data_IF_932538163172
#
_entry.id   IF_932538163172
#
_cell.length_a   1.000
_cell.length_b   1.000
_cell.length_c   1.000
_cell.angle_alpha   90.00
_cell.angle_beta   90.00
_cell.angle_gamma   90.00
#
_symmetry.space_group_name_H-M   'P 1'
#
loop_
_entity.id
_entity.type
_entity.pdbx_description
1 polymer ?
#
# COMPACT_ATOMS: atom_id res chain seq x y z
N UNK A 1 -1.27 26.37 -4.48
CA UNK A 1 -1.36 26.38 -5.76
C UNK A 1 -3.18 25.54 -5.55
N UNK A 2 -4.30 25.92 -6.27
CA UNK A 2 -5.10 25.33 -6.63
C UNK A 2 -5.40 24.52 -7.22
N UNK A 3 -5.28 23.15 -7.47
CA UNK A 3 -5.71 22.21 -8.54
C UNK A 3 -6.19 22.94 -9.77
N UNK A 4 -7.26 23.32 -9.58
CA UNK A 4 -7.65 23.81 -10.81
C UNK A 4 -6.91 24.80 -11.67
N UNK A 5 -6.31 25.82 -11.14
CA UNK A 5 -5.42 26.70 -11.50
C UNK A 5 -4.29 26.35 -12.58
N UNK A 6 -3.62 25.06 -11.37
CA UNK A 6 -2.41 24.55 -11.71
C UNK A 6 -2.68 23.85 -13.39
N UNK A 7 -4.08 22.75 -12.95
CA UNK A 7 -4.07 21.73 -14.39
C UNK A 7 -4.46 22.83 -15.63
N UNK A 8 -5.21 23.84 -15.30
CA UNK A 8 -4.98 25.63 -16.05
C UNK A 8 -3.41 25.34 -16.91
N UNK A 9 -2.95 25.63 -16.03
CA UNK A 9 -1.71 26.09 -16.13
C UNK A 9 -1.16 25.25 -17.41
N UNK A 10 -1.22 23.83 -16.95
CA UNK A 10 -0.23 23.02 -17.46
C UNK A 10 -0.99 22.39 -18.89
N UNK A 11 -2.18 22.38 -18.59
CA UNK A 11 -2.88 21.55 -20.05
C UNK A 11 -3.90 22.85 -20.95
N UNK A 12 -3.95 23.96 -20.49
CA UNK A 12 -4.45 24.51 -21.43
C UNK A 12 -3.43 25.71 -22.02
N UNK A 13 -2.51 26.31 -20.86
CA UNK A 13 -1.78 27.15 -21.36
C UNK A 13 -0.73 26.44 -21.95
N UNK A 14 0.54 25.75 -21.24
CA UNK A 14 1.24 24.67 -21.62
C UNK A 14 1.62 23.75 -22.98
N UNK A 15 -0.15 23.48 -22.62
CA UNK A 15 -0.64 21.90 -23.46
C UNK A 15 0.64 20.76 -23.35
N UNK A 16 0.87 20.55 -22.57
CA UNK A 16 1.53 19.57 -21.70
C UNK A 16 1.24 17.77 -21.81
N UNK A 17 -0.31 18.06 -22.06
CA UNK A 17 -0.85 16.72 -21.91
C UNK A 17 -2.10 16.84 -23.20
N UNK A 18 -2.35 16.80 -24.51
CA UNK A 18 -3.04 16.88 -25.35
C UNK A 18 -4.37 15.91 -24.67
N UNK A 19 -3.78 14.55 -24.02
CA UNK A 19 -5.14 13.69 -23.62
C UNK A 19 -5.76 13.55 -22.43
N UNK A 20 -5.27 15.21 -21.92
CA UNK A 20 -5.15 14.97 -20.07
C UNK A 20 -6.47 14.90 -19.80
N UNK A 21 -6.40 13.92 -18.50
CA UNK A 21 -7.49 13.60 -18.27
C UNK A 21 -8.10 14.43 -17.27
N UNK A 22 -9.70 14.61 -17.14
CA UNK A 22 -10.41 15.58 -16.28
C UNK A 22 -11.52 14.56 -15.35
N UNK A 23 -11.54 15.05 -13.69
CA UNK A 23 -11.89 14.72 -12.89
C UNK A 23 -13.63 14.59 -13.58
N UNK A 24 -14.52 13.83 -12.21
CA UNK A 24 -15.81 14.06 -12.21
C UNK A 24 -16.28 15.28 -12.31
N UNK A 25 -15.97 16.45 -11.70
CA UNK A 25 -15.94 17.78 -11.47
C UNK A 25 -16.32 18.91 -12.63
N UNK A 26 -15.03 17.94 -14.06
CA UNK A 26 -14.68 18.71 -15.31
C UNK A 26 -13.31 19.24 -15.19
N UNK A 27 -12.61 19.29 -13.54
CA UNK A 27 -11.28 20.03 -13.39
C UNK A 27 -10.06 18.94 -14.27
N UNK A 28 -8.97 19.05 -14.69
CA UNK A 28 -8.11 18.16 -15.00
C UNK A 28 -7.51 17.79 -13.53
N UNK A 29 -6.86 16.56 -13.86
CA UNK A 29 -6.20 15.41 -12.94
C UNK A 29 -5.03 15.80 -12.44
N UNK A 30 -4.19 16.47 -11.52
CA UNK A 30 -2.97 17.20 -11.23
C UNK A 30 -2.80 16.46 -10.33
N UNK A 31 -2.80 14.94 -9.59
CA UNK A 31 -2.47 14.15 -8.71
C UNK A 31 -1.42 13.57 -9.02
N UNK A 32 -0.70 13.09 -8.09
CA UNK A 32 1.17 12.83 -8.32
C UNK A 32 0.98 11.91 -9.08
N UNK A 33 0.12 10.88 -9.32
CA UNK A 33 0.54 9.79 -9.94
C UNK A 33 0.21 10.73 -11.88
N UNK A 34 -0.56 11.54 -11.87
CA UNK A 34 -0.41 12.34 -13.21
C UNK A 34 0.46 12.82 -13.52
N UNK A 35 1.12 13.46 -12.92
CA UNK A 35 2.29 14.45 -12.58
C UNK A 35 3.30 13.36 -12.84
N UNK A 36 3.37 12.65 -11.74
CA UNK A 36 5.05 11.66 -11.96
C UNK A 36 5.45 11.50 -13.88
N UNK A 37 4.23 11.01 -14.45
CA UNK A 37 4.13 10.79 -15.90
C UNK A 37 4.51 11.66 -16.65
N UNK A 38 4.10 12.84 -16.17
CA UNK A 38 4.97 14.00 -17.20
C UNK A 38 6.53 14.20 -16.70
N UNK A 39 6.72 14.21 -15.12
CA UNK A 39 8.29 14.72 -15.01
C UNK A 39 9.33 13.95 -15.37
N UNK A 40 9.55 13.27 -16.40
CA UNK A 40 10.75 13.01 -17.04
C UNK A 40 10.45 14.13 -18.77
N UNK A 41 9.46 14.26 -19.10
CA UNK A 41 9.69 15.07 -19.94
C UNK A 41 9.61 16.46 -20.05
N UNK A 42 8.97 17.32 -19.15
CA UNK A 42 8.77 18.49 -18.83
C UNK A 42 9.61 18.86 -17.14
N UNK A 43 10.98 19.48 -16.91
CA UNK A 43 11.67 20.20 -15.75
C UNK A 43 10.33 20.37 -14.97
N UNK A 44 9.87 21.82 -15.25
CA UNK A 44 8.63 22.19 -14.52
C UNK A 44 7.46 21.15 -13.70
N UNK A 45 7.12 20.57 -14.10
CA UNK A 45 6.51 19.44 -13.46
C UNK A 45 7.35 18.03 -12.35
N UNK A 46 8.50 18.03 -12.63
CA UNK A 46 9.04 17.65 -11.35
C UNK A 46 9.54 19.13 -10.52
N UNK A 47 10.17 19.78 -10.62
CA UNK A 47 9.97 21.61 -9.71
C UNK A 47 8.22 21.67 -9.12
N UNK A 48 7.09 21.27 -9.36
CA UNK A 48 5.88 21.03 -8.62
C UNK A 48 5.73 20.13 -8.32
N UNK A 49 6.17 18.73 -8.40
CA UNK A 49 6.32 18.06 -7.71
C UNK A 49 7.02 17.92 -6.21
N UNK A 50 8.54 18.34 -6.76
CA UNK A 50 9.44 18.69 -5.20
C UNK A 50 8.73 20.06 -4.47
N UNK A 51 8.02 21.09 -4.97
CA UNK A 51 7.32 22.10 -4.60
C UNK A 51 6.42 21.34 -3.45
N UNK A 52 5.66 20.68 -4.24
CA UNK A 52 4.17 20.20 -3.18
C UNK A 52 4.51 19.21 -2.06
N UNK A 53 6.05 18.66 -2.48
CA UNK A 53 6.95 17.93 -1.60
C UNK A 53 6.43 18.91 0.03
N UNK A 54 7.79 19.77 -0.44
CA UNK A 54 8.41 20.42 0.38
C UNK A 54 7.23 21.23 1.56
N UNK A 55 6.17 21.89 0.31
CA UNK A 55 5.38 22.55 0.87
C UNK A 55 4.56 21.49 2.11
N UNK A 56 4.05 20.13 1.48
CA UNK A 56 3.24 19.29 2.52
C UNK A 56 4.36 18.69 3.48
N UNK A 57 5.44 18.77 3.84
CA UNK A 57 6.33 18.53 4.92
C UNK A 57 6.30 19.96 5.75
N UNK A 58 6.66 21.16 5.39
CA UNK A 58 6.62 22.03 5.47
C UNK A 58 4.90 22.10 6.74
N UNK A 59 4.46 22.12 5.79
CA UNK A 59 2.44 22.93 6.71
C UNK A 59 2.23 21.79 7.51
N UNK A 60 3.02 20.36 7.37
CA UNK A 60 2.04 18.88 8.22
C UNK A 60 2.92 18.89 9.44
N UNK A 61 4.54 18.91 9.36
CA UNK A 61 5.07 18.31 10.55
C UNK A 61 5.78 19.62 11.27
N UNK A 62 6.42 20.43 10.17
CA UNK A 62 7.68 21.60 10.63
C UNK A 62 6.79 22.85 11.14
N UNK A 63 5.36 23.49 10.64
CA UNK A 63 4.90 24.44 11.45
C UNK A 63 3.88 23.68 12.36
N UNK A 64 2.84 22.55 12.24
CA UNK A 64 2.07 22.52 12.75
C UNK A 64 2.57 21.51 13.66
N UNK A 65 3.32 20.54 13.84
CA UNK A 65 4.13 19.97 14.94
C UNK A 65 4.62 20.45 16.84
N UNK A 66 5.06 21.98 16.42
CA UNK A 66 5.74 22.66 17.15
C UNK A 66 4.57 23.50 18.34
N UNK A 67 3.41 23.31 17.21
CA UNK A 67 1.84 23.92 18.26
C UNK A 67 1.19 23.21 18.98
N UNK A 68 2.12 21.70 18.54
CA UNK A 68 1.29 20.59 19.54
C UNK A 68 1.94 20.17 20.36
N UNK A 69 2.58 20.79 20.63
CA UNK A 69 4.08 20.73 22.28
C UNK A 69 2.90 20.96 23.69
N UNK A 70 2.76 19.65 24.28
CA UNK A 70 2.02 20.05 25.60
C UNK A 70 2.88 20.87 26.92
N UNK A 71 2.58 21.67 27.05
CA UNK A 71 3.28 22.17 28.17
C UNK A 71 3.66 21.85 29.15
N UNK A 72 3.01 20.96 29.77
CA UNK A 72 3.21 20.18 31.14
C UNK A 72 3.61 19.43 30.91
N UNK A 73 4.05 18.36 29.23
CA UNK A 73 5.38 17.28 29.38
C UNK A 73 6.57 17.79 28.54
N UNK A 74 6.37 18.55 27.61
CA UNK A 74 7.54 18.99 26.84
C UNK A 74 7.36 18.39 25.49
N UNK A 75 6.03 17.60 25.28
CA UNK A 75 5.98 16.20 24.40
C UNK A 75 4.97 16.39 23.76
N UNK A 76 4.61 15.61 22.59
CA UNK A 76 3.36 15.75 21.47
C UNK A 76 2.77 14.53 21.94
N UNK A 77 1.46 14.60 21.92
CA UNK A 77 0.78 13.54 22.45
C UNK A 77 -0.54 13.14 21.21
N UNK A 78 -0.39 12.23 20.58
CA UNK A 78 -1.64 11.67 19.76
C UNK A 78 -2.75 10.68 20.70
N UNK A 79 -3.87 10.56 19.84
CA UNK A 79 -4.83 9.91 20.55
C UNK A 79 -5.27 8.61 19.35
N UNK A 80 -5.20 7.31 20.15
CA UNK A 80 -5.37 6.25 19.22
C UNK A 80 -6.58 6.12 19.00
N UNK A 81 -7.22 5.79 17.98
CA UNK A 81 -8.57 5.03 17.62
C UNK A 81 -8.91 4.00 17.52
N UNK A 82 -9.20 3.31 18.46
CA UNK A 82 -9.12 1.48 18.28
C UNK A 82 -10.63 0.80 17.34
N UNK A 83 -11.58 1.89 16.86
CA UNK A 83 -12.83 1.34 16.64
C UNK A 83 -12.86 2.46 15.29
N UNK A 84 -12.05 3.12 14.51
CA UNK A 84 -12.27 4.35 13.59
C UNK A 84 -11.84 2.85 11.93
N UNK A 85 -10.74 2.31 11.74
CA UNK A 85 -10.59 1.38 10.92
C UNK A 85 -11.55 0.26 10.24
N UNK A 86 -11.86 0.59 10.00
CA UNK A 86 -12.95 -1.14 9.42
C UNK A 86 -11.97 -2.59 9.47
N UNK A 87 -10.57 -2.20 9.48
CA UNK A 87 -9.80 -3.37 9.67
C UNK A 87 -9.03 -3.87 10.97
N UNK A 88 -9.60 -3.05 12.08
CA UNK A 88 -9.52 -2.68 13.38
C UNK A 88 -7.63 -2.37 13.84
N UNK A 89 -7.25 -1.92 12.42
CA UNK A 89 -6.00 -0.90 12.97
C UNK A 89 -6.37 -0.04 13.50
N UNK A 90 -5.17 0.73 14.41
CA UNK A 90 -5.38 2.15 15.16
C UNK A 90 -5.43 2.98 14.18
N UNK A 91 -6.28 4.21 14.65
CA UNK A 91 -5.75 5.34 13.45
C UNK A 91 -5.50 6.76 14.81
N UNK A 92 -4.23 6.99 14.32
CA UNK A 92 -3.86 8.17 15.13
C UNK A 92 -4.41 9.14 14.53
N UNK A 93 -4.94 10.04 15.86
CA UNK A 93 -5.20 11.42 15.32
C UNK A 93 -5.34 12.55 16.21
N UNK A 94 -4.63 13.57 15.85
CA UNK A 94 -4.46 15.11 16.16
C UNK A 94 -3.12 14.85 17.30
N UNK A 95 -1.76 14.70 16.60
CA UNK A 95 -1.70 14.58 15.44
C UNK A 95 -1.55 13.27 14.68
N UNK A 96 -2.18 13.14 13.58
CA UNK A 96 -1.26 11.78 12.68
C UNK A 96 -0.36 11.74 12.99
N UNK A 97 0.21 10.88 13.81
CA UNK A 97 2.13 9.90 13.61
C UNK A 97 1.85 8.92 12.72
N UNK A 98 1.59 8.28 12.57
CA UNK A 98 1.26 6.90 11.66
C UNK A 98 1.57 7.76 9.82
N UNK A 99 1.39 8.72 9.99
CA UNK A 99 2.15 9.20 8.35
C UNK A 99 2.84 10.17 8.22
N UNK A 100 4.22 9.88 8.98
CA UNK A 100 5.42 10.39 9.12
C UNK A 100 6.35 10.05 7.95
N UNK A 101 6.99 10.44 7.04
CA UNK A 101 7.34 9.85 5.58
C UNK A 101 8.66 9.20 6.35
N UNK A 102 9.07 8.12 5.21
CA UNK A 102 9.77 7.67 5.12
C UNK A 102 10.74 7.29 3.98
N UNK A 103 9.94 7.36 3.13
CA UNK A 103 10.40 7.48 1.73
C UNK A 103 11.71 7.70 1.08
N UNK A 104 11.16 9.18 1.10
CA UNK A 104 12.35 10.28 0.64
C UNK A 104 13.40 11.04 1.61
N UNK A 105 14.30 10.79 0.82
CA UNK A 105 15.23 11.79 2.13
C UNK A 105 15.21 12.73 3.00
N UNK A 106 14.50 14.09 1.98
CA UNK A 106 14.25 14.84 3.08
C UNK A 106 12.68 14.57 4.06
N UNK A 107 12.18 13.43 3.60
CA UNK A 107 11.14 13.31 4.49
C UNK A 107 11.70 12.64 6.05
N UNK A 108 12.52 11.75 5.40
CA UNK A 108 13.89 11.12 6.98
C UNK A 108 14.15 12.24 7.42
N UNK A 109 14.39 13.09 7.29
CA UNK A 109 15.11 14.28 8.42
C UNK A 109 14.12 14.76 9.29
N UNK A 110 12.64 14.41 9.06
CA UNK A 110 11.66 15.02 9.64
C UNK A 110 11.52 13.60 10.96
N UNK A 111 11.81 12.45 10.49
CA UNK A 111 12.05 11.25 11.71
C UNK A 111 12.78 11.93 13.06
N UNK A 112 13.52 12.42 12.48
CA UNK A 112 15.09 13.39 13.33
C UNK A 112 14.47 14.07 14.86
N UNK A 113 13.43 14.85 14.36
CA UNK A 113 12.72 15.32 15.66
C UNK A 113 12.44 14.72 16.60
N UNK A 114 11.83 13.43 16.43
CA UNK A 114 10.94 12.17 17.45
C UNK A 114 12.01 11.55 17.99
N UNK A 115 12.60 12.04 19.37
CA UNK A 115 13.76 11.57 19.98
C UNK A 115 13.21 10.73 21.42
N UNK A 116 14.24 10.44 21.88
CA UNK A 116 13.75 9.55 23.15
C UNK A 116 13.20 10.40 24.28
N UNK A 117 12.57 10.39 25.22
CA UNK A 117 12.38 11.19 26.36
C UNK A 117 13.49 11.78 27.18
N UNK A 118 14.63 10.89 27.50
CA UNK A 118 15.68 11.91 27.75
C UNK A 118 17.21 10.52 27.64
N UNK A 119 18.24 10.97 28.01
CA UNK A 119 19.27 10.15 28.11
C UNK A 119 19.33 8.43 28.56
N UNK A 120 18.12 8.02 29.11
CA UNK A 120 18.20 6.75 30.05
C UNK A 120 16.70 6.02 28.92
N UNK A 121 16.26 6.47 27.94
CA UNK A 121 14.88 5.78 27.34
C UNK A 121 15.93 6.00 26.02
N UNK A 122 15.30 4.86 25.02
CA UNK A 122 15.42 4.63 23.59
C UNK A 122 14.04 4.33 22.90
N UNK A 123 14.60 4.59 21.68
CA UNK A 123 13.05 4.33 20.91
C UNK A 123 13.95 3.15 20.02
N UNK A 124 12.63 2.23 20.14
CA UNK A 124 12.66 0.70 19.80
C UNK A 124 11.99 0.51 18.45
N UNK A 125 12.57 0.50 17.36
CA UNK A 125 11.42 0.15 15.63
C UNK A 125 11.30 -1.38 15.84
N UNK A 126 10.35 -2.14 15.84
CA UNK A 126 10.04 -3.32 15.54
C UNK A 126 8.76 -3.61 14.46
N UNK A 127 9.45 -4.33 13.39
CA UNK A 127 8.20 -4.75 12.42
C UNK A 127 8.74 -6.25 12.25
N UNK A 128 7.26 -6.78 11.86
CA UNK A 128 7.10 -8.23 11.52
C UNK A 128 7.50 -8.22 9.79
N UNK A 129 8.79 -9.34 9.86
CA UNK A 129 8.90 -9.87 8.55
C UNK A 129 7.93 -10.43 7.89
N UNK A 130 7.82 -9.59 6.58
CA UNK A 130 6.71 -10.07 6.13
C UNK A 130 5.27 -11.03 6.33
N UNK A 131 4.84 -10.24 7.22
CA UNK A 131 3.95 -11.10 8.29
C UNK A 131 2.74 -11.50 7.47
N UNK A 132 2.42 -10.49 6.15
CA UNK A 132 0.73 -10.44 5.84
C UNK A 132 0.55 -11.51 4.80
N UNK A 133 2.41 -11.96 4.00
CA UNK A 133 2.80 -13.31 3.15
C UNK A 133 2.70 -14.30 4.08
N UNK A 134 2.72 -14.46 5.32
CA UNK A 134 2.67 -15.66 6.46
C UNK A 134 1.77 -15.60 6.58
N UNK A 135 0.66 -15.02 6.96
CA UNK A 135 -0.31 -15.18 7.04
C UNK A 135 -1.33 -15.75 5.92
N UNK A 136 -0.93 -15.34 4.54
CA UNK A 136 -1.68 -15.52 3.16
C UNK A 136 -1.18 -17.18 3.53
N UNK A 137 -0.05 -17.51 3.33
CA UNK A 137 0.54 -18.77 3.53
C UNK A 137 -0.22 -19.36 4.06
N UNK A 138 -0.63 -19.53 5.51
CA UNK A 138 -0.75 -19.80 6.45
C UNK A 138 -2.65 -20.33 6.20
N UNK A 139 -3.21 -19.56 6.08
CA UNK A 139 -4.39 -19.27 6.10
C UNK A 139 -4.92 -20.15 4.56
N UNK A 140 -3.91 -20.14 3.45
CA UNK A 140 -4.06 -20.41 1.93
C UNK A 140 -3.64 -21.95 2.29
N UNK A 141 -3.16 -22.68 2.89
CA UNK A 141 -2.34 -24.08 3.24
C UNK A 141 -1.50 -23.77 1.81
N UNK A 142 -0.65 -22.73 1.26
CA UNK A 142 -0.09 -22.98 0.09
C UNK A 142 1.22 -23.89 0.33
N UNK A 143 1.60 -24.70 -0.03
CA UNK A 143 2.48 -26.15 0.21
C UNK A 143 3.89 -25.15 0.12
N UNK A 144 4.53 -24.62 -1.31
CA UNK A 144 4.90 -23.73 -1.51
C UNK A 144 5.81 -22.62 -1.04
N UNK A 145 4.72 -21.64 -0.61
CA UNK A 145 5.07 -20.49 0.04
C UNK A 145 4.92 -20.95 1.72
N UNK A 146 4.43 -21.94 2.49
CA UNK A 146 4.75 -22.31 3.27
C UNK A 146 6.31 -22.91 3.67
N UNK A 147 6.19 -23.80 2.80
CA UNK A 147 7.82 -24.39 2.62
C UNK A 147 8.89 -23.61 2.71
N UNK A 148 9.23 -22.30 1.60
CA UNK A 148 10.29 -21.01 1.45
C UNK A 148 9.60 -20.43 3.15
N UNK A 149 9.29 -20.37 3.78
CA UNK A 149 8.94 -19.44 4.96
C UNK A 149 9.83 -20.63 6.06
N UNK A 150 9.49 -22.10 6.08
CA UNK A 150 9.96 -22.85 7.08
C UNK A 150 11.38 -22.72 6.43
N UNK A 151 11.83 -22.80 5.54
CA UNK A 151 13.37 -23.00 5.08
C UNK A 151 13.93 -21.21 5.34
N UNK A 152 13.11 -20.28 6.06
CA UNK A 152 13.86 -19.39 6.18
C UNK A 152 14.20 -18.35 4.84
N UNK A 153 13.64 -18.83 3.84
CA UNK A 153 14.04 -18.28 2.07
C UNK A 153 13.68 -17.11 2.24
N UNK A 154 14.12 -15.98 1.30
CA UNK A 154 13.23 -14.82 1.39
C UNK A 154 12.19 -15.34 -0.01
N UNK A 155 11.07 -14.71 0.45
CA UNK A 155 9.82 -15.16 -0.51
C UNK A 155 10.06 -14.07 -1.93
N UNK A 156 10.42 -12.71 -1.76
CA UNK A 156 10.63 -12.30 -2.97
C UNK A 156 11.80 -12.75 -3.87
N UNK A 157 12.54 -13.42 -3.18
CA UNK A 157 13.60 -14.15 -4.01
C UNK A 157 12.98 -15.14 -4.80
N UNK A 158 12.21 -16.04 -3.90
CA UNK A 158 11.72 -17.21 -4.55
C UNK A 158 10.72 -17.24 -5.41
N UNK A 159 10.07 -16.25 -5.40
CA UNK A 159 8.63 -15.82 -6.61
C UNK A 159 9.26 -15.19 -7.55
N UNK A 160 10.72 -14.53 -7.73
CA UNK A 160 11.04 -13.93 -8.71
C UNK A 160 11.74 -15.12 -9.75
N UNK A 161 12.55 -16.26 -8.66
CA UNK A 161 12.81 -17.44 -9.43
C UNK A 161 11.97 -18.06 -10.08
N UNK A 162 10.68 -18.15 -9.72
CA UNK A 162 9.40 -18.68 -10.49
C UNK A 162 8.83 -18.42 -11.66
N UNK A 163 8.41 -16.86 -11.21
CA UNK A 163 8.24 -16.18 -12.17
C UNK A 163 8.92 -15.46 -13.13
N UNK A 164 10.05 -15.75 -13.74
CA UNK A 164 11.18 -15.14 -14.48
C UNK A 164 11.93 -16.73 -14.91
N UNK A 165 11.45 -17.68 -14.32
CA UNK A 165 11.90 -19.08 -14.55
C UNK A 165 13.43 -19.01 -14.71
N UNK A 166 14.07 -18.55 -13.56
CA UNK A 166 15.69 -18.48 -13.17
C UNK A 166 16.01 -19.02 -11.79
N UNK A 167 17.20 -19.77 -11.55
CA UNK A 167 17.52 -20.23 -10.43
C UNK A 167 17.93 -18.86 -8.96
N UNK A 168 17.68 -19.18 -7.88
CA UNK A 168 17.43 -18.14 -6.63
C UNK A 168 18.64 -17.58 -6.70
N UNK A 169 19.79 -17.84 -7.35
CA UNK A 169 21.18 -17.50 -7.58
C UNK A 169 21.10 -16.35 -8.46
N UNK A 170 20.32 -16.71 -9.54
CA UNK A 170 20.41 -15.48 -10.19
C UNK A 170 19.30 -14.50 -10.30
N UNK A 171 19.01 -14.16 -9.40
CA UNK A 171 17.63 -13.48 -9.57
C UNK A 171 18.44 -12.50 -8.69
N UNK A 172 18.28 -10.95 -9.84
CA UNK A 172 18.61 -9.62 -9.83
C UNK A 172 17.78 -9.13 -8.52
N UNK A 173 18.49 -7.73 -8.25
CA UNK A 173 17.69 -7.06 -7.50
C UNK A 173 16.31 -6.22 -7.66
N UNK A 174 16.92 -6.26 -9.39
CA UNK A 174 15.23 -5.46 -9.68
C UNK A 174 13.79 -6.90 -10.02
N UNK A 175 14.64 -7.93 -10.05
CA UNK A 175 13.45 -9.17 -10.40
C UNK A 175 13.07 -9.22 -8.77
N UNK A 176 13.52 -9.24 -7.74
CA UNK A 176 13.52 -9.29 -6.60
C UNK A 176 12.33 -8.11 -6.58
N UNK A 177 12.77 -7.02 -6.65
CA UNK A 177 12.26 -5.69 -6.55
C UNK A 177 10.83 -5.67 -6.99
N UNK A 178 10.27 -6.07 -8.73
CA UNK A 178 9.26 -6.30 -9.38
C UNK A 178 8.65 -7.45 -8.48
N UNK A 179 9.11 -8.55 -7.98
CA UNK A 179 8.64 -9.79 -7.39
C UNK A 179 7.70 -9.34 -6.22
N UNK A 180 8.45 -8.48 -5.16
CA UNK A 180 7.88 -7.72 -4.18
C UNK A 180 6.19 -7.65 -4.78
N UNK A 181 6.44 -6.17 -5.73
CA UNK A 181 4.87 -6.18 -6.34
C UNK A 181 3.84 -6.69 -6.67
N UNK A 182 4.47 -7.66 -7.45
CA UNK A 182 4.12 -9.06 -7.77
C UNK A 182 2.85 -9.72 -6.53
N UNK A 183 4.17 -10.03 -5.77
CA UNK A 183 3.34 -10.78 -4.36
C UNK A 183 2.22 -9.58 -3.89
N UNK A 184 2.59 -8.55 -3.39
CA UNK A 184 1.62 -7.79 -2.90
C UNK A 184 0.56 -7.78 -3.68
N UNK A 185 1.03 -7.61 -4.69
CA UNK A 185 -0.13 -6.84 -5.83
C UNK A 185 -1.49 -7.87 -5.95
N UNK A 186 -0.89 -9.19 -6.68
CA UNK A 186 -1.56 -10.39 -6.87
C UNK A 186 -2.68 -10.46 -5.55
N UNK A 187 -2.02 -10.73 -4.26
CA UNK A 187 -3.00 -11.10 -2.95
C UNK A 187 -3.87 -10.11 -2.52
N UNK A 188 -3.35 -8.56 -3.06
CA UNK A 188 -4.20 -7.67 -2.64
C UNK A 188 -5.09 -7.33 -4.05
N UNK A 189 -5.90 -8.98 -5.13
CA UNK A 189 -6.63 -8.74 -6.04
C UNK A 189 -6.36 -7.77 -6.94
N UNK A 190 -4.94 -7.18 -7.85
CA UNK A 190 -4.89 -6.51 -8.90
C UNK A 190 -4.70 -7.47 -9.83
N UNK A 191 -5.70 -6.61 -10.67
CA UNK A 191 -5.14 -7.01 -12.12
C UNK A 191 -4.36 -6.99 -12.77
N UNK A 192 -4.18 -7.47 -14.33
CA UNK A 192 -3.11 -7.61 -15.25
C UNK A 192 -3.06 -6.00 -15.59
N UNK A 193 -3.98 -5.20 -15.62
CA UNK A 193 -4.00 -3.82 -16.00
C UNK A 193 -3.42 -2.95 -15.11
N UNK A 194 -3.58 -3.59 -13.50
CA UNK A 194 -2.88 -2.52 -12.26
C UNK A 194 -1.57 -2.76 -12.11
N UNK A 195 -1.00 -4.32 -12.43
CA UNK A 195 0.06 -4.92 -12.68
C UNK A 195 0.96 -4.70 -13.41
N UNK A 196 0.64 -4.25 -14.70
CA UNK A 196 1.60 -3.64 -16.02
C UNK A 196 2.12 -2.50 -15.45
N UNK A 197 0.51 -1.05 -15.14
CA UNK A 197 1.31 -0.13 -15.01
C UNK A 197 2.19 0.08 -13.42
N UNK A 198 2.22 -0.44 -12.72
CA UNK A 198 2.97 -0.83 -11.66
C UNK A 198 4.19 -0.87 -11.74
N UNK A 199 4.22 -1.99 -12.81
CA UNK A 199 5.42 -1.97 -13.11
C UNK A 199 6.69 -1.94 -14.38
N UNK A 200 5.97 -0.77 -14.96
CA UNK A 200 6.03 -0.39 -16.24
C UNK A 200 6.02 -1.33 -17.70
N UNK A 201 5.34 -2.68 -17.12
CA UNK A 201 5.71 -3.28 -18.53
C UNK A 201 4.53 -3.52 -19.17
N UNK A 202 3.99 -4.66 -20.17
CA UNK A 202 2.89 -4.55 -21.27
C UNK A 202 1.60 -5.50 -20.52
N UNK A 203 0.74 -5.44 -20.85
CA UNK A 203 -0.32 -5.84 -19.98
C UNK A 203 -0.13 -7.51 -20.47
N UNK A 204 0.35 -7.74 -21.60
CA UNK A 204 -0.10 -9.17 -21.53
C UNK A 204 1.19 -9.86 -21.02
N UNK A 205 2.40 -9.25 -20.62
CA UNK A 205 3.51 -9.89 -19.63
C UNK A 205 3.13 -9.75 -18.02
N UNK A 206 2.31 -8.81 -17.95
CA UNK A 206 1.38 -8.86 -16.56
C UNK A 206 0.04 -10.20 -16.30
N UNK A 207 0.12 -10.53 -17.29
CA UNK A 207 -0.90 -11.22 -17.34
C UNK A 207 -0.14 -12.70 -16.97
N UNK A 208 0.70 -12.88 -17.79
CA UNK A 208 1.86 -13.77 -17.79
C UNK A 208 2.56 -14.15 -16.67
N UNK A 209 2.81 -12.99 -15.60
CA UNK A 209 3.42 -13.23 -14.32
C UNK A 209 2.24 -13.35 -13.75
N UNK A 210 0.75 -13.46 -13.25
CA UNK A 210 -0.15 -13.91 -12.82
C UNK A 210 0.00 -15.03 -13.05
N UNK A 211 -0.25 -15.30 -13.97
CA UNK A 211 -0.61 -17.04 -14.35
C UNK A 211 0.30 -17.61 -14.00
N UNK A 212 1.41 -17.45 -14.27
CA UNK A 212 2.78 -18.15 -13.45
C UNK A 212 2.69 -18.52 -11.98
N UNK A 213 2.42 -17.14 -11.38
CA UNK A 213 2.29 -16.97 -9.87
C UNK A 213 0.72 -17.85 -9.57
N UNK A 214 -0.26 -17.68 -9.93
CA UNK A 214 -1.40 -18.63 -9.75
C UNK A 214 -1.13 -20.27 -10.22
N UNK A 215 -0.48 -20.22 -10.99
CA UNK A 215 0.03 -22.04 -11.05
C UNK A 215 0.65 -22.15 -10.13
N UNK A 216 1.83 -21.66 -9.58
CA UNK A 216 2.93 -21.67 -8.58
C UNK A 216 2.20 -21.76 -7.73
N UNK A 217 1.36 -21.03 -6.86
CA UNK A 217 1.23 -20.87 -4.89
C UNK A 217 -0.71 -20.75 -6.09
N UNK A 218 -0.95 -22.13 -5.87
CA UNK A 218 -2.02 -22.68 -6.16
C UNK A 218 -3.28 -22.97 -5.40
N UNK A 219 -2.64 -22.92 -3.72
CA UNK A 219 -3.84 -22.69 -2.38
C UNK A 219 -3.81 -20.91 -2.31
N UNK A 220 -3.07 -19.95 -2.96
CA UNK A 220 -3.72 -18.91 -2.71
C UNK A 220 -4.55 -18.49 -3.47
N UNK A 221 -4.39 -19.14 -5.09
CA UNK A 221 -5.97 -19.26 -5.98
C UNK A 221 -6.84 -19.47 -5.08
N UNK A 222 -6.28 -20.38 -4.75
CA UNK A 222 -7.77 -21.33 -4.00
C UNK A 222 -8.68 -20.39 -2.68
N UNK A 223 -8.02 -20.21 -2.22
CA UNK A 223 -8.41 -19.06 -0.85
C UNK A 223 -8.86 -18.00 -1.38
N UNK A 224 -7.80 -17.32 -2.55
CA UNK A 224 -9.26 -16.07 -3.04
C UNK A 224 -10.01 -16.55 -3.65
N UNK A 225 -10.56 -17.48 -4.22
CA UNK A 225 -12.17 -17.90 -5.12
C UNK A 225 -12.88 -18.16 -3.95
N UNK A 226 -12.29 -19.14 -3.08
CA UNK A 226 -13.43 -19.31 -1.51
C UNK A 226 -13.90 -18.37 -0.81
N UNK A 227 -12.57 -17.16 -0.45
CA UNK A 227 -13.29 -15.97 0.07
C UNK A 227 -14.21 -15.59 -0.27
N UNK A 228 -14.05 -15.15 -1.63
CA UNK A 228 -14.69 -14.32 -2.63
C UNK A 228 -16.50 -15.47 -2.41
N UNK A 229 -16.12 -16.56 -2.90
CA UNK A 229 -17.68 -17.28 -2.94
C UNK A 229 -18.26 -16.90 -1.46
N UNK A 230 -17.79 -17.04 -0.45
CA UNK A 230 -17.97 -17.54 1.23
C UNK A 230 -18.91 -15.44 1.27
N UNK A 231 -17.58 -15.08 0.71
CA UNK A 231 -18.42 -13.16 0.96
C UNK A 231 -19.96 -13.09 0.21
N UNK A 232 -19.98 -13.96 -1.06
CA UNK A 232 -21.18 -13.25 -1.74
C UNK A 232 -22.49 -14.29 -1.26
N UNK A 233 -21.75 -15.23 -0.62
CA UNK A 233 -23.18 -16.22 -0.29
C UNK A 233 -23.76 -15.49 1.55
N UNK A 234 -22.32 -15.04 2.40
CA UNK A 234 -22.84 -14.81 3.51
C UNK A 234 -23.06 -12.94 3.60
N UNK A 235 -22.75 -12.39 2.86
CA UNK A 235 -22.38 -11.05 2.93
C UNK A 235 -21.41 -10.66 3.45
N UNK A 236 -20.05 -10.85 4.22
CA UNK A 236 -18.87 -10.70 4.65
C UNK A 236 -18.31 -11.73 4.71
N UNK A 237 -16.99 -11.26 5.44
CA UNK A 237 -16.00 -11.91 5.93
C UNK A 237 -15.36 -11.93 7.12
N UNK A 238 -14.35 -13.20 7.78
CA UNK A 238 -14.00 -13.20 8.97
C UNK A 238 -12.82 -13.04 8.86
N UNK A 239 -11.68 -12.75 9.96
CA UNK A 239 -10.56 -12.46 10.48
C UNK A 239 -10.33 -14.03 11.27
N UNK A 240 -9.01 -14.54 11.55
CA UNK A 240 -9.00 -15.44 12.51
C UNK A 240 -9.47 -15.45 13.87
N UNK A 241 -10.09 -14.52 14.11
CA UNK A 241 -10.04 -13.86 15.39
C UNK A 241 -11.54 -13.60 15.64
N UNK A 242 -11.99 -13.90 14.58
CA UNK A 242 -13.71 -13.67 14.93
C UNK A 242 -14.45 -12.73 14.35
N UNK A 243 -13.04 -11.31 14.01
CA UNK A 243 -13.57 -9.65 13.76
C UNK A 243 -14.82 -10.28 12.22
N UNK A 244 -15.34 -9.56 12.09
CA UNK A 244 -16.55 -9.42 11.07
C UNK A 244 -16.06 -8.64 10.21
N UNK A 245 -16.36 -8.69 9.15
CA UNK A 245 -16.25 -6.89 7.52
C UNK A 245 -17.66 -7.67 6.98
N UNK A 246 -18.14 -6.39 6.50
CA UNK A 246 -20.03 -6.75 6.28
C UNK A 246 -19.18 -6.17 4.62
N UNK A 247 -19.68 -6.73 3.50
CA UNK A 247 -19.14 -6.19 2.45
C UNK A 247 -20.57 -6.21 1.31
N UNK A 248 -21.42 -5.15 1.73
CA UNK A 248 -22.72 -4.67 1.07
C UNK A 248 -22.28 -4.85 -0.51
N UNK A 249 -21.53 -4.44 -0.83
CA UNK A 249 -21.58 -4.08 -2.37
C UNK A 249 -20.83 -5.66 -3.04
N UNK A 250 -21.07 -6.73 -2.66
CA UNK A 250 -20.24 -7.85 -3.24
C UNK A 250 -21.05 -8.68 -4.19
N UNK A 251 -22.49 -8.29 -3.89
CA UNK A 251 -22.76 -8.96 -5.11
C UNK A 251 -23.48 -7.85 -6.01
N UNK A 252 -22.87 -6.67 -6.23
CA UNK A 252 -23.54 -5.17 -6.97
C UNK A 252 -23.46 -5.61 -8.37
N UNK A 253 -24.34 -5.20 -9.39
CA UNK A 253 -24.24 -5.78 -11.13
C UNK A 253 -23.14 -4.44 -11.62
N UNK A 254 -22.69 -3.45 -10.84
CA UNK A 254 -21.85 -2.66 -11.22
C UNK A 254 -20.23 -3.70 -11.06
N UNK A 255 -19.80 -3.80 -11.94
CA UNK A 255 -18.64 -4.61 -11.97
C UNK A 255 -17.22 -4.19 -11.33
N UNK A 256 -17.33 -2.62 -11.39
CA UNK A 256 -16.29 -2.04 -10.67
C UNK A 256 -16.62 -1.79 -9.33
N UNK A 257 -17.77 -1.69 -8.94
CA UNK A 257 -18.25 -1.63 -7.30
C UNK A 257 -17.68 -2.79 -6.87
N UNK A 258 -18.24 -3.60 -7.58
CA UNK A 258 -18.34 -5.85 -7.52
C UNK A 258 -16.81 -5.60 -6.82
N UNK A 259 -15.64 -5.39 -7.72
CA UNK A 259 -14.22 -5.75 -8.19
C UNK A 259 -13.99 -5.26 -6.70
N UNK A 260 -14.05 -3.91 -6.82
CA UNK A 260 -14.11 -3.51 -5.01
C UNK A 260 -13.99 -4.50 -3.86
N UNK A 261 -15.87 -4.77 -3.67
CA UNK A 261 -15.55 -5.74 -2.85
C UNK A 261 -15.20 -6.78 -2.56
N UNK A 262 -14.89 -7.19 -3.74
CA UNK A 262 -14.41 -8.71 -4.04
C UNK A 262 -12.72 -8.70 -3.43
N UNK A 263 -12.34 -7.29 -4.05
CA UNK A 263 -10.85 -7.04 -3.42
C UNK A 263 -10.58 -7.05 -1.90
N UNK A 264 -11.77 -6.51 -1.23
CA UNK A 264 -12.17 -6.06 -0.03
C UNK A 264 -12.13 -7.42 0.68
N UNK A 265 -12.88 -8.42 0.02
CA UNK A 265 -12.66 -9.73 0.76
C UNK A 265 -11.96 -10.19 1.15
N UNK A 266 -10.99 -10.42 0.25
CA UNK A 266 -9.40 -10.71 0.78
C UNK A 266 -8.47 -10.71 1.11
N UNK A 267 -8.71 -9.42 1.19
CA UNK A 267 -7.35 -8.12 1.95
C UNK A 267 -7.65 -8.74 3.70
N UNK A 268 -9.06 -8.23 3.97
CA UNK A 268 -9.51 -8.15 5.70
C UNK A 268 -9.28 -9.12 6.44
N UNK A 269 -9.39 -10.49 6.30
CA UNK A 269 -8.85 -11.45 6.60
C UNK A 269 -7.62 -11.45 6.81
N UNK A 270 -6.73 -10.86 5.77
CA UNK A 270 -5.56 -10.75 6.27
C UNK A 270 -4.95 -9.75 7.16
N UNK A 271 -5.32 -8.61 6.61
CA UNK A 271 -4.73 -7.05 6.85
C UNK A 271 -5.92 -7.20 8.69
N UNK A 272 -6.66 -7.29 9.16
CA UNK A 272 -7.08 -7.51 10.24
C UNK A 272 -6.58 -8.46 11.42
N UNK A 273 -5.84 -9.24 10.90
CA UNK A 273 -4.67 -10.31 11.69
C UNK A 273 -3.26 -9.49 11.68
N UNK A 274 -2.90 -9.49 10.57
CA UNK A 274 -1.14 -8.88 10.77
C UNK A 274 -1.13 -7.46 11.24
N UNK A 275 -2.45 -6.19 11.68
CA UNK A 275 -2.12 -5.00 12.55
C UNK A 275 -2.71 -4.81 14.02
N UNK A 276 -3.62 -5.92 14.34
CA UNK A 276 -4.09 -6.23 15.36
C UNK A 276 -2.75 -6.35 16.66
N UNK A 277 -1.45 -7.36 16.37
CA UNK A 277 -0.99 -7.70 17.09
C UNK A 277 -0.06 -6.66 17.12
N UNK A 278 0.22 -6.15 16.12
CA UNK A 278 1.46 -5.12 16.41
C UNK A 278 1.17 -3.74 17.13
N UNK A 279 -0.16 -3.59 17.33
CA UNK A 279 -0.50 -2.72 18.48
C UNK A 279 -1.17 -2.36 19.64
N UNK A 280 -0.61 -3.82 20.60
CA UNK A 280 -0.74 -3.54 21.76
C UNK A 280 0.52 -3.31 22.07
N UNK A 281 0.64 -2.29 22.86
CA UNK A 281 1.87 -1.60 24.14
C UNK A 281 1.21 -2.87 25.46
N UNK A 282 2.55 -3.60 24.96
CA UNK A 282 3.23 -4.81 26.21
C UNK A 282 3.48 -3.33 27.12
#
# INVERSE_FOLDING_TARGET
ASPKQLGEVLFDKLKLDPKAKKTKTGQYATGEDVLQKLAHQFPIVSDILTFRELSKLKSTYVDALPLLINEETGRVHTTYGQAVAVTGRLASNNPNLQNIPVRSDRGKEIRKAFIPRDKNHVLISADYSQIELRIVAAISGDKNMCEAFRMGKDIHTATAAKVYGVEEADVTKEMRYKAKSVNFGIIYGQGAFGLADNLGISRTEAKTIIDNYKKEFSGINGYMESTIQFAKEKGYVETLMGRKRWLRDINSSNFTVRGFAERNAINSPIQGLSLIHISEPT
#
